data_IF_520820674425
#
_entry.id   IF_520820674425
#
_cell.length_a   1.000
_cell.length_b   1.000
_cell.length_c   1.000
_cell.angle_alpha   90.00
_cell.angle_beta   90.00
_cell.angle_gamma   90.00
#
_symmetry.space_group_name_H-M   'P 1'
#
loop_
_entity.id
_entity.type
_entity.pdbx_description
1 polymer ?
#
# COMPACT_ATOMS: atom_id res chain seq x y z
N UNK A 1 -6.66 -21.77 -3.68
CA UNK A 1 -7.12 -21.22 -4.64
C UNK A 1 -7.02 -19.73 -3.97
N UNK A 2 -6.31 -19.10 -4.33
CA UNK A 2 -5.73 -17.53 -3.70
C UNK A 2 -6.89 -16.37 -4.38
N UNK A 3 -7.14 -15.50 -3.78
CA UNK A 3 -8.21 -14.26 -4.04
C UNK A 3 -7.00 -13.15 -4.64
N UNK A 4 -7.40 -12.87 -5.13
CA UNK A 4 -6.63 -11.48 -6.38
C UNK A 4 -6.58 -10.74 -5.58
N UNK A 5 -5.54 -9.68 -5.06
CA UNK A 5 -5.10 -8.59 -4.64
C UNK A 5 -6.57 -7.79 -4.95
N UNK A 6 -6.62 -6.85 -6.27
CA UNK A 6 -7.76 -5.75 -6.60
C UNK A 6 -9.19 -6.65 -5.79
N UNK A 7 -9.26 -8.08 -5.47
CA UNK A 7 -10.40 -7.97 -4.81
C UNK A 7 -10.66 -7.94 -3.52
N UNK A 8 -9.63 -8.43 -2.95
CA UNK A 8 -9.38 -7.80 -1.21
C UNK A 8 -9.88 -6.66 -1.15
N UNK A 9 -8.81 -5.83 -2.10
CA UNK A 9 -8.95 -4.31 -1.80
C UNK A 9 -10.12 -3.42 -1.48
N UNK A 10 -11.24 -4.38 -2.53
CA UNK A 10 -12.51 -3.79 -2.87
C UNK A 10 -13.34 -4.40 -1.91
N UNK A 11 -12.97 -5.71 -1.20
CA UNK A 11 -13.75 -6.26 -0.31
C UNK A 11 -13.95 -5.12 1.25
N UNK A 12 -13.08 -4.39 1.21
CA UNK A 12 -12.20 -3.62 2.00
C UNK A 12 -12.91 -2.38 2.35
N UNK A 13 -12.91 -2.26 1.15
CA UNK A 13 -13.58 -0.90 1.23
C UNK A 13 -15.04 -0.86 0.75
N UNK A 14 -16.14 -1.81 1.42
CA UNK A 14 -17.25 -2.49 1.11
C UNK A 14 -17.73 -2.05 3.17
N UNK A 15 -16.63 -1.89 3.71
CA UNK A 15 -16.33 -1.14 5.20
C UNK A 15 -17.24 -0.02 5.37
N UNK A 16 -17.68 -0.17 6.65
CA UNK A 16 -17.98 1.61 7.27
C UNK A 16 -17.54 1.55 8.52
N UNK A 17 -16.17 2.69 8.91
CA UNK A 17 -15.80 3.51 7.41
C UNK A 17 -14.99 2.59 6.72
N UNK A 18 -14.77 2.39 5.38
CA UNK A 18 -13.56 1.86 4.61
C UNK A 18 -12.44 1.75 4.83
N UNK A 19 -12.19 0.21 4.84
CA UNK A 19 -10.82 -0.12 5.56
C UNK A 19 -9.59 0.37 4.73
N UNK A 20 -8.77 0.96 5.23
CA UNK A 20 -7.50 2.24 4.56
C UNK A 20 -6.54 0.70 4.29
N UNK A 21 -6.42 0.89 2.88
CA UNK A 21 -5.13 0.09 2.31
C UNK A 21 -4.07 0.49 2.07
N UNK A 22 -3.05 0.40 2.01
CA UNK A 22 -1.40 0.92 1.43
C UNK A 22 -0.68 0.50 0.61
N UNK A 23 -0.49 0.74 -0.38
CA UNK A 23 0.12 -0.98 -1.47
C UNK A 23 1.76 -0.13 -1.72
N UNK A 24 2.90 -0.76 -0.98
CA UNK A 24 4.36 0.09 -1.37
C UNK A 24 5.32 -0.69 -1.83
N UNK A 25 5.85 -0.39 -3.03
CA UNK A 25 6.32 -1.75 -4.19
C UNK A 25 7.86 -0.57 -4.53
N UNK A 26 8.59 -1.52 -5.22
CA UNK A 26 9.61 -0.24 -5.97
C UNK A 26 8.91 -0.78 -7.44
N UNK A 27 9.50 0.05 -8.23
CA UNK A 27 9.34 0.17 -9.59
C UNK A 27 9.34 -1.14 -10.52
N UNK A 28 9.61 -2.36 -9.95
CA UNK A 28 9.61 -3.72 -10.68
C UNK A 28 7.85 -4.74 -10.29
N UNK A 29 7.60 -4.48 -8.85
CA UNK A 29 6.66 -5.09 -8.36
C UNK A 29 5.25 -3.78 -8.00
N UNK A 30 5.87 -2.71 -8.67
CA UNK A 30 4.16 -1.23 -8.71
C UNK A 30 3.30 -2.06 -9.10
N UNK A 31 3.18 -2.93 -10.28
CA UNK A 31 2.05 -3.27 -11.28
C UNK A 31 0.97 -4.10 -10.15
N UNK A 32 1.51 -4.44 -9.67
CA UNK A 32 0.30 -4.95 -8.20
C UNK A 32 -0.02 -4.10 -7.50
N UNK A 33 0.45 -3.15 -7.31
CA UNK A 33 0.04 -1.89 -6.63
C UNK A 33 -1.08 -1.27 -7.58
N UNK A 34 -0.77 -0.79 -8.89
CA UNK A 34 -1.43 -0.66 -9.75
C UNK A 34 -3.03 -1.31 -9.94
N UNK A 35 -2.77 -2.60 -10.40
CA UNK A 35 -4.20 -3.48 -10.44
C UNK A 35 -4.71 -3.21 -9.41
N UNK A 36 -5.01 -3.02 -8.49
CA UNK A 36 -5.87 -2.37 -7.58
C UNK A 36 -6.51 -1.19 -6.95
N UNK A 37 -6.05 -0.37 -8.06
CA UNK A 37 -6.26 1.34 -8.57
C UNK A 37 -7.77 1.32 -8.64
N UNK A 38 -8.47 -0.07 -9.60
CA UNK A 38 -9.62 -0.23 -10.10
C UNK A 38 -10.36 -0.90 -9.11
N UNK A 39 -9.65 -1.30 -8.07
CA UNK A 39 -11.02 -1.59 -6.19
C UNK A 39 -11.27 -0.22 -5.87
N UNK A 40 -12.52 -0.51 -6.05
CA UNK A 40 -13.61 1.12 -5.57
C UNK A 40 -13.56 1.34 -3.78
N UNK A 41 -12.18 1.34 -3.58
CA UNK A 41 -11.87 1.24 -1.83
C UNK A 41 -11.52 3.01 -1.59
N UNK A 42 -12.07 3.87 -1.56
CA UNK A 42 -11.82 5.25 -1.66
C UNK A 42 -10.91 5.29 -0.25
N UNK A 43 -10.51 4.20 0.26
CA UNK A 43 -9.17 4.04 1.49
C UNK A 43 -7.91 3.66 0.67
N UNK A 44 -8.18 3.45 -0.31
CA UNK A 44 -6.44 2.66 -1.09
C UNK A 44 -5.91 3.84 -1.17
N UNK A 45 -4.57 3.50 -1.06
CA UNK A 45 -3.43 4.56 -1.65
C UNK A 45 -2.12 3.19 -2.10
N UNK A 46 -1.34 3.97 -3.14
CA UNK A 46 -0.24 3.00 -3.24
C UNK A 46 1.21 4.07 -3.24
N UNK A 47 2.27 3.42 -3.66
CA UNK A 47 3.59 4.24 -3.58
C UNK A 47 4.61 3.90 -4.22
N UNK A 48 4.71 4.06 -4.93
CA UNK A 48 6.04 3.69 -5.75
C UNK A 48 7.08 3.89 -4.71
N UNK A 49 8.21 3.20 -4.73
CA UNK A 49 9.61 3.21 -4.29
C UNK A 49 10.74 2.52 -4.29
N UNK A 50 10.97 3.77 -5.53
CA UNK A 50 12.49 3.34 -6.75
C UNK A 50 13.56 3.39 -5.99
N UNK A 51 14.24 2.16 -6.64
CA UNK A 51 15.07 1.45 -5.75
C UNK A 51 14.79 0.72 -4.38
N UNK A 52 13.84 1.04 -4.06
CA UNK A 52 13.33 0.09 -3.01
C UNK A 52 14.18 -1.43 -3.10
N UNK A 53 13.96 -2.27 -3.59
CA UNK A 53 13.95 -3.42 -3.38
C UNK A 53 13.10 -4.44 -2.48
N UNK A 54 13.48 -5.71 -2.61
CA UNK A 54 12.24 -6.43 -1.60
C UNK A 54 12.91 -6.34 -0.48
N UNK A 55 11.61 -6.67 0.46
CA UNK A 55 11.80 -6.49 1.51
C UNK A 55 12.44 -5.53 3.08
N UNK A 56 13.14 -5.95 3.56
CA UNK A 56 13.74 -4.80 4.50
C UNK A 56 14.62 -4.03 3.59
N UNK A 57 15.33 -4.22 2.42
CA UNK A 57 15.97 -3.16 1.66
C UNK A 57 15.28 -1.72 0.97
N UNK A 58 13.45 -2.12 1.68
CA UNK A 58 12.76 -0.98 1.26
C UNK A 58 13.00 0.27 2.03
N UNK A 59 12.92 -0.16 3.91
CA UNK A 59 13.22 0.46 4.92
C UNK A 59 14.35 0.96 4.60
N UNK A 60 15.30 1.38 4.03
CA UNK A 60 16.88 1.75 4.41
C UNK A 60 16.60 3.51 3.97
N UNK A 61 17.40 4.48 4.78
CA UNK A 61 17.52 5.53 4.29
C UNK A 61 17.89 6.12 2.97
N UNK A 62 17.45 7.36 2.49
CA UNK A 62 17.27 8.02 1.15
C UNK A 62 16.87 7.36 0.29
N UNK A 63 15.81 7.02 0.85
CA UNK A 63 14.76 6.22 -0.19
C UNK A 63 13.63 7.38 -0.76
N UNK A 64 13.07 7.21 -1.74
CA UNK A 64 11.77 8.45 -1.74
C UNK A 64 10.74 8.26 -2.49
N UNK A 65 9.28 7.81 -1.97
CA UNK A 65 9.42 8.60 -1.19
C UNK A 65 9.79 7.40 0.54
N UNK A 66 10.09 7.98 1.38
CA UNK A 66 10.48 7.15 2.16
C UNK A 66 9.60 5.92 3.40
N UNK A 67 9.83 5.18 2.65
CA UNK A 67 9.36 3.81 3.38
C UNK A 67 8.49 3.63 4.78
N UNK A 68 9.55 4.07 5.43
CA UNK A 68 9.16 3.40 7.18
C UNK A 68 8.51 5.02 7.47
N UNK A 69 8.61 6.28 6.93
CA UNK A 69 7.51 7.09 7.45
C UNK A 69 6.02 7.37 6.55
N UNK A 70 6.35 6.83 5.12
CA UNK A 70 4.78 6.10 4.61
C UNK A 70 4.23 4.89 5.56
N UNK A 71 4.60 4.13 6.21
CA UNK A 71 4.13 3.19 7.24
C UNK A 71 4.07 3.81 8.40
N UNK A 72 4.50 4.87 8.87
CA UNK A 72 4.36 5.58 10.00
C UNK A 72 2.93 6.22 10.00
N UNK A 73 2.91 7.15 8.60
CA UNK A 73 1.59 7.83 8.31
C UNK A 73 0.29 6.60 8.32
N UNK A 74 0.60 5.17 7.23
CA UNK A 74 -0.48 4.52 7.92
C UNK A 74 -0.84 3.92 8.94
N UNK A 75 -0.28 3.62 10.00
CA UNK A 75 -0.30 3.28 11.54
C UNK A 75 -0.99 4.52 11.93
N UNK A 76 -0.37 5.84 12.06
CA UNK A 76 -1.30 6.91 12.55
C UNK A 76 -2.50 7.14 12.35
N UNK A 77 -2.90 6.96 11.18
CA UNK A 77 -4.19 6.99 10.59
C UNK A 77 -5.28 5.83 11.33
N UNK A 78 -4.81 4.63 11.22
CA UNK A 78 -5.42 3.46 11.22
C UNK A 78 -5.51 3.06 12.48
N UNK A 79 -4.85 3.43 13.74
CA UNK A 79 -4.70 2.95 14.87
C UNK A 79 -4.78 4.03 15.51
N UNK A 80 -4.97 5.50 15.53
CA UNK A 80 -4.45 6.38 16.03
C UNK A 80 -3.15 6.37 16.82
N UNK A 81 -3.02 7.95 17.58
CA UNK A 81 -1.81 8.50 18.39
C UNK A 81 -2.07 7.47 19.35
#
# INVERSE_FOLDING_TARGET
>A
MDIPYPVVVQTLGENQPPTAVWCLADEQEFGICESAEIADNPAYQDFMIPGGQHGNMMLRPGLTPDAMQTILDFLAQTVGP
#
